data_IF_871626418609
#
_entry.id   IF_871626418609
#
_cell.length_a   1.000
_cell.length_b   1.000
_cell.length_c   1.000
_cell.angle_alpha   90.00
_cell.angle_beta   90.00
_cell.angle_gamma   90.00
#
_symmetry.space_group_name_H-M   'P 1'
#
loop_
_entity.id
_entity.type
_entity.pdbx_description
1 polymer ?
#
# COMPACT_ATOMS: atom_id res chain seq x y z
N UNK A 1 14.37 -1.22 -17.26
CA UNK A 1 13.49 -1.05 -16.44
C UNK A 1 14.04 -1.65 -14.99
N UNK A 2 14.45 -0.72 -14.11
CA UNK A 2 15.11 -0.68 -12.66
C UNK A 2 14.78 -1.31 -11.76
N UNK A 3 13.70 -2.38 -11.97
CA UNK A 3 13.04 -2.97 -10.80
C UNK A 3 12.42 -4.22 -11.37
N UNK A 4 12.78 -5.38 -11.07
CA UNK A 4 12.60 -6.90 -11.67
C UNK A 4 10.85 -6.81 -10.61
N UNK A 5 10.04 -7.63 -11.04
CA UNK A 5 8.85 -8.14 -9.98
C UNK A 5 8.83 -9.78 -9.80
N UNK A 6 8.67 -9.95 -8.36
CA UNK A 6 9.07 -9.40 -7.39
C UNK A 6 10.59 -9.09 -7.10
N UNK A 7 10.90 -8.17 -6.62
CA UNK A 7 12.29 -7.72 -6.33
C UNK A 7 13.14 -8.42 -5.64
N UNK A 8 14.17 -8.89 -5.70
CA UNK A 8 15.29 -10.14 -4.85
C UNK A 8 15.23 -9.37 -2.87
N UNK A 9 15.51 -10.25 -2.01
CA UNK A 9 16.37 -9.80 -1.01
C UNK A 9 17.66 -9.30 -1.34
N UNK A 10 17.96 -8.32 -0.79
CA UNK A 10 19.54 -7.94 -1.09
C UNK A 10 19.18 -7.17 -2.66
N UNK A 11 18.06 -7.22 -2.94
CA UNK A 11 17.71 -5.70 -4.22
C UNK A 11 17.78 -4.50 -3.78
N UNK A 12 17.51 -3.52 -4.55
CA UNK A 12 17.36 -2.02 -3.72
C UNK A 12 15.78 -1.54 -4.29
N UNK A 13 15.36 -0.68 -2.98
CA UNK A 13 14.04 -0.14 -2.86
C UNK A 13 14.29 1.32 -2.47
N UNK A 14 13.16 2.17 -2.68
CA UNK A 14 13.13 3.68 -2.41
C UNK A 14 14.03 3.80 -0.97
N UNK A 15 13.71 3.00 -0.02
CA UNK A 15 14.09 2.86 1.51
C UNK A 15 15.62 2.16 1.61
N UNK A 16 16.46 1.82 0.68
CA UNK A 16 17.61 0.78 0.50
C UNK A 16 17.36 -0.97 0.54
N UNK A 17 18.32 -1.04 1.07
CA UNK A 17 18.49 -2.48 0.76
C UNK A 17 17.54 -3.63 1.10
N UNK A 18 16.75 -4.25 0.71
CA UNK A 18 15.59 -4.88 0.69
C UNK A 18 16.14 -6.46 1.65
N UNK A 19 15.50 -6.71 2.90
CA UNK A 19 15.98 -7.76 3.82
C UNK A 19 15.11 -8.69 3.60
N UNK A 20 13.88 -8.51 3.53
CA UNK A 20 12.87 -9.59 3.44
C UNK A 20 11.54 -9.44 2.28
N UNK A 21 11.23 -9.90 1.78
CA UNK A 21 10.07 -9.96 0.64
C UNK A 21 8.68 -10.75 1.17
N UNK A 22 7.80 -10.77 1.27
CA UNK A 22 6.84 -12.03 1.55
C UNK A 22 5.72 -11.83 0.63
N UNK A 23 4.94 -12.20 0.03
CA UNK A 23 4.02 -12.38 -1.27
C UNK A 23 2.44 -12.54 -0.52
N UNK A 24 1.77 -11.28 -1.32
CA UNK A 24 0.50 -10.67 -0.81
C UNK A 24 0.11 -10.41 -2.03
N UNK A 25 -0.54 -12.19 -3.10
CA UNK A 25 -1.01 -12.55 -3.86
C UNK A 25 -0.11 -12.44 -4.84
N UNK A 26 -0.63 -12.61 -6.46
CA UNK A 26 0.24 -12.56 -7.80
C UNK A 26 1.19 -11.16 -8.12
N UNK A 27 0.21 -10.43 -7.73
CA UNK A 27 1.17 -8.85 -8.25
C UNK A 27 1.38 -7.98 -6.97
N UNK A 28 1.61 -8.16 -5.66
CA UNK A 28 2.60 -7.29 -4.56
C UNK A 28 3.30 -8.28 -3.79
N UNK A 29 3.93 -7.64 -3.21
CA UNK A 29 4.66 -7.94 -2.21
C UNK A 29 4.77 -7.15 -1.04
N UNK A 30 4.95 -7.15 -0.29
CA UNK A 30 5.48 -6.56 1.02
C UNK A 30 7.13 -6.99 1.52
N UNK A 31 7.87 -5.38 1.58
CA UNK A 31 9.15 -5.33 1.48
C UNK A 31 9.37 -4.80 2.75
N UNK A 32 10.78 -5.53 3.27
CA UNK A 32 11.51 -4.55 4.27
C UNK A 32 12.70 -4.39 4.24
N UNK A 33 13.10 -3.30 4.81
CA UNK A 33 14.66 -2.76 4.97
C UNK A 33 15.05 -2.54 6.07
N UNK A 34 16.27 -1.72 6.46
CA UNK A 34 16.47 -1.96 8.15
C UNK A 34 16.20 -0.86 8.91
N UNK A 35 15.59 0.14 8.55
CA UNK A 35 14.78 1.40 8.60
C UNK A 35 13.11 1.59 8.13
N UNK A 36 12.85 1.27 7.09
CA UNK A 36 11.63 1.66 6.42
C UNK A 36 11.36 0.25 5.78
N UNK A 37 10.37 0.69 5.06
CA UNK A 37 9.73 -0.87 4.11
C UNK A 37 8.38 -0.57 3.44
N UNK A 38 7.87 -1.09 2.35
CA UNK A 38 6.52 -0.73 1.83
C UNK A 38 5.63 -1.84 1.33
N UNK A 39 5.19 -1.60 0.20
CA UNK A 39 4.26 -2.29 -0.85
C UNK A 39 5.49 -2.19 -2.17
N UNK A 40 5.26 -3.49 -2.38
CA UNK A 40 5.71 -2.93 -4.33
C UNK A 40 4.69 -4.27 -5.04
N UNK A 41 3.91 -3.18 -5.64
CA UNK A 41 3.19 -3.92 -7.00
C UNK A 41 3.55 -4.51 -8.10
N UNK A 42 3.55 -4.88 -9.23
CA UNK A 42 3.88 -5.13 -10.26
C UNK A 42 3.26 -3.77 -11.26
N UNK A 43 4.07 -3.59 -12.41
CA UNK A 43 3.67 -2.43 -13.13
C UNK A 43 2.40 -2.61 -13.82
N UNK A 44 1.60 -3.97 -14.15
CA UNK A 44 0.51 -4.08 -14.51
C UNK A 44 -0.26 -3.46 -13.75
N UNK A 45 -0.32 -3.84 -12.39
CA UNK A 45 -1.42 -3.83 -11.69
C UNK A 45 -0.95 -2.16 -10.86
N UNK A 46 -0.02 -1.70 -11.24
CA UNK A 46 0.07 -0.10 -11.08
C UNK A 46 -0.83 0.38 -12.14
N UNK A 47 -0.38 0.26 -13.21
CA UNK A 47 -1.00 0.69 -14.52
C UNK A 47 -2.97 0.12 -14.53
N UNK A 48 -3.33 -0.56 -13.63
CA UNK A 48 -4.72 -0.76 -13.41
C UNK A 48 -5.02 -0.17 -12.49
N UNK A 49 -4.31 1.03 -11.87
CA UNK A 49 -4.84 1.74 -10.57
C UNK A 49 -5.13 2.95 -11.28
N UNK A 50 -6.41 3.28 -10.36
CA UNK A 50 -6.78 4.73 -10.50
C UNK A 50 -5.61 5.89 -10.70
N UNK A 51 -5.69 6.74 -11.67
CA UNK A 51 -4.16 7.62 -12.05
C UNK A 51 -4.02 8.30 -10.76
N UNK A 52 -4.97 8.98 -9.52
CA UNK A 52 -4.30 9.34 -8.65
C UNK A 52 -3.84 8.69 -7.35
N UNK A 53 -3.72 7.63 -7.68
CA UNK A 53 -3.37 6.49 -6.77
C UNK A 53 -1.97 5.84 -7.46
N UNK A 54 -1.67 6.34 -8.89
CA UNK A 54 -0.69 5.66 -8.96
C UNK A 54 0.91 6.03 -9.02
N UNK A 55 0.47 7.23 -8.66
CA UNK A 55 1.78 8.18 -7.66
C UNK A 55 1.62 9.07 -6.64
N UNK A 56 2.24 9.66 -5.74
CA UNK A 56 2.19 10.46 -4.68
C UNK A 56 2.88 11.32 -4.37
N UNK A 57 3.26 11.72 -3.31
CA UNK A 57 4.88 11.89 -2.44
C UNK A 57 5.09 10.79 -2.21
N UNK A 58 4.68 9.78 -1.81
CA UNK A 58 5.67 8.98 -1.14
C UNK A 58 5.19 7.45 -2.36
N UNK A 59 4.60 7.37 -3.43
CA UNK A 59 4.89 6.39 -4.13
C UNK A 59 4.96 6.98 -5.22
N UNK A 60 5.95 6.01 -5.94
CA UNK A 60 6.59 6.04 -7.32
C UNK A 60 6.76 4.41 -7.92
N UNK A 61 6.89 4.27 -9.41
CA UNK A 61 7.37 3.04 -10.01
C UNK A 61 6.84 1.91 -9.41
N UNK A 62 5.62 2.03 -8.88
CA UNK A 62 4.83 0.93 -7.75
C UNK A 62 5.59 0.54 -6.67
N UNK A 63 6.14 1.36 -6.08
CA UNK A 63 6.68 1.13 -4.72
C UNK A 63 5.53 2.53 -3.99
N UNK A 64 4.76 1.86 -2.40
CA UNK A 64 4.47 2.39 -1.68
C UNK A 64 4.66 2.35 -0.45
N UNK A 65 5.22 3.83 0.07
CA UNK A 65 5.14 3.47 1.34
C UNK A 65 4.50 3.13 2.83
N UNK A 66 5.64 2.56 3.88
CA UNK A 66 4.77 1.75 4.56
C UNK A 66 4.01 2.53 5.62
N UNK A 67 3.93 3.80 6.07
CA UNK A 67 3.84 4.59 7.23
C UNK A 67 2.45 4.97 5.72
N UNK A 68 2.25 5.57 5.06
CA UNK A 68 0.98 6.23 4.35
C UNK A 68 0.39 5.29 3.09
N UNK A 69 1.57 5.50 2.29
CA UNK A 69 0.97 5.08 1.00
C UNK A 69 0.39 3.48 0.09
N UNK A 70 0.92 2.54 1.67
CA UNK A 70 0.86 0.73 1.33
C UNK A 70 -0.65 0.90 1.41
N UNK A 71 -1.58 1.52 1.89
CA UNK A 71 -2.88 1.33 2.33
C UNK A 71 -3.88 1.34 1.28
N UNK A 72 -3.20 2.07 -0.40
CA UNK A 72 -4.29 2.86 -1.12
C UNK A 72 -4.02 1.64 -2.26
N UNK A 73 -2.88 1.27 -2.41
CA UNK A 73 -2.15 0.24 -3.50
C UNK A 73 -3.30 -0.86 -2.62
N UNK A 74 -3.09 -1.26 -1.44
CA UNK A 74 -4.10 -2.45 -0.49
C UNK A 74 -5.24 -2.41 -0.86
N UNK A 75 -6.27 -1.32 -0.72
CA UNK A 75 -7.51 -1.15 -0.97
C UNK A 75 -7.77 -1.25 -2.41
N UNK A 76 -7.03 -0.54 -3.47
CA UNK A 76 -7.55 -0.57 -4.45
C UNK A 76 -7.55 -2.07 -5.00
N UNK A 77 -6.10 -2.60 -4.69
CA UNK A 77 -6.07 -4.18 -5.29
C UNK A 77 -6.91 -5.24 -4.85
N UNK A 78 -7.71 -4.87 -3.80
CA UNK A 78 -8.22 -6.27 -2.85
C UNK A 78 -7.63 -6.81 -2.44
N UNK A 79 -6.22 -6.15 -1.69
CA UNK A 79 -5.29 -7.46 -1.10
C UNK A 79 -5.30 -8.17 0.18
N UNK A 80 -5.93 -7.95 1.13
CA UNK A 80 -7.04 -8.16 1.62
C UNK A 80 -7.70 -10.22 1.59
N UNK A 81 -8.18 -10.27 -0.03
CA UNK A 81 -8.37 -11.43 -0.17
C UNK A 81 -7.22 -12.52 -0.68
N UNK A 82 -5.92 -11.85 -0.20
CA UNK A 82 -4.45 -12.66 -0.08
C UNK A 82 -3.84 -12.85 1.16
N UNK A 83 -4.35 -12.61 2.03
CA UNK A 83 -4.10 -12.66 3.81
C UNK A 83 -4.22 -13.95 3.91
N UNK A 84 -3.60 -14.66 5.03
CA UNK A 84 -3.53 -16.16 5.48
C UNK A 84 -4.74 -16.37 6.02
N UNK A 85 -5.58 -15.94 6.53
CA UNK A 85 -6.72 -15.88 7.05
C UNK A 85 -7.70 -14.69 7.44
N UNK A 86 -8.66 -14.81 7.51
CA UNK A 86 -10.27 -13.93 7.95
C UNK A 86 -9.62 -13.03 9.00
N UNK A 87 -9.28 -13.41 9.96
CA UNK A 87 -8.66 -12.56 10.88
C UNK A 87 -7.46 -11.55 10.70
N UNK A 88 -6.89 -11.83 10.06
CA UNK A 88 -5.89 -11.03 9.90
C UNK A 88 -6.09 -9.95 8.56
N UNK A 89 -7.00 -10.61 7.47
CA UNK A 89 -7.31 -9.72 6.04
C UNK A 89 -8.27 -8.71 7.23
N UNK A 90 -9.27 -8.87 7.81
CA UNK A 90 -9.73 -7.76 8.84
C UNK A 90 -9.43 -6.76 9.67
N UNK A 91 -8.07 -7.30 10.26
CA UNK A 91 -7.10 -6.80 11.10
C UNK A 91 -6.78 -5.30 10.20
N UNK A 92 -5.91 -5.91 8.89
CA UNK A 92 -4.86 -5.12 7.56
C UNK A 92 -6.54 -4.08 7.33
N UNK A 93 -6.85 -4.80 6.72
CA UNK A 93 -8.23 -3.72 6.15
C UNK A 93 -8.58 -2.71 6.98
N UNK A 94 -8.65 -2.97 8.33
CA UNK A 94 -9.09 -2.06 8.72
C UNK A 94 -7.87 -1.24 9.38
N UNK A 95 -6.40 -1.48 9.10
CA UNK A 95 -5.81 -0.61 8.98
C UNK A 95 -5.30 0.41 8.21
N UNK A 96 -5.40 -0.40 7.17
CA UNK A 96 -5.55 0.26 5.89
C UNK A 96 -6.66 1.35 5.19
N UNK A 97 -7.96 1.35 5.55
CA UNK A 97 -8.66 2.24 6.13
C UNK A 97 -8.69 2.96 7.36
N UNK A 98 -7.70 3.47 8.31
CA UNK A 98 -7.58 4.28 9.12
C UNK A 98 -6.31 5.20 8.32
N UNK A 99 -5.49 4.52 7.70
CA UNK A 99 -4.52 4.77 6.82
C UNK A 99 -4.93 5.99 5.90
N UNK A 100 -5.62 5.23 5.58
CA UNK A 100 -6.44 6.09 4.25
C UNK A 100 -6.72 7.64 4.59
N UNK A 101 -7.87 7.37 5.62
CA UNK A 101 -8.27 8.46 6.40
C UNK A 101 -7.70 9.13 6.78
N UNK A 102 -6.69 9.17 7.35
CA UNK A 102 -5.72 10.08 8.27
C UNK A 102 -4.28 10.84 6.71
N UNK A 103 -3.66 9.98 6.16
CA UNK A 103 -3.08 10.29 5.35
C UNK A 103 -3.49 10.62 3.50
N UNK A 104 -4.55 10.39 3.00
CA UNK A 104 -4.71 10.63 1.92
C UNK A 104 -6.87 10.80 1.88
N UNK A 105 -7.12 11.49 2.75
CA UNK A 105 -8.27 11.82 2.89
C UNK A 105 -9.09 12.04 1.14
N UNK A 106 -8.05 12.59 0.58
CA UNK A 106 -8.61 13.03 -1.04
C UNK A 106 -8.93 11.59 -1.86
N UNK A 107 -8.48 10.35 -1.09
CA UNK A 107 -8.22 9.57 -2.35
C UNK A 107 -9.08 8.46 -1.99
N UNK A 108 -9.76 8.85 -0.37
CA UNK A 108 -10.72 7.42 0.34
C UNK A 108 -12.26 7.26 -0.48
N UNK A 109 -12.61 7.82 -1.23
CA UNK A 109 -13.96 7.87 -1.76
C UNK A 109 -13.39 6.71 -3.30
N UNK A 110 -12.24 7.12 -4.00
CA UNK A 110 -11.81 6.37 -4.91
C UNK A 110 -11.78 4.90 -4.39
N UNK A 111 -11.56 4.62 -3.11
CA UNK A 111 -11.67 3.20 -2.09
C UNK A 111 -13.00 2.91 -1.41
N UNK A 112 -13.60 3.50 -2.01
CA UNK A 112 -15.10 3.02 -0.94
C UNK A 112 -14.79 3.48 0.50
N UNK A 113 -13.74 4.11 0.84
CA UNK A 113 -13.65 4.54 2.06
C UNK A 113 -14.37 5.96 2.37
N UNK A 114 -15.69 5.66 3.41
CA UNK A 114 -16.05 6.60 3.77
C UNK A 114 -15.30 7.52 4.54
N UNK A 115 -15.44 9.11 4.51
CA UNK A 115 -15.03 9.66 4.89
C UNK A 115 -15.20 9.78 6.68
N UNK A 116 -13.81 10.34 7.37
CA UNK A 116 -14.29 10.15 8.83
C UNK A 116 -15.58 10.92 8.99
N UNK A 117 -16.17 10.83 9.61
CA UNK A 117 -17.23 11.64 10.34
C UNK A 117 -16.93 12.53 11.06
N UNK A 118 -17.27 13.59 10.64
CA UNK A 118 -16.31 15.19 11.14
C UNK A 118 -17.20 15.41 12.88
N UNK A 119 -15.93 14.93 13.68
CA UNK A 119 -15.83 15.43 15.21
C UNK A 119 -16.22 16.63 14.71
N UNK A 120 -17.61 17.44 15.12
CA UNK A 120 -17.58 18.84 15.72
C UNK A 120 -16.82 19.15 16.29
N UNK A 121 -15.84 20.22 15.24
CA UNK A 121 -14.92 21.06 16.37
C UNK A 121 -16.17 21.90 17.18
N UNK A 122 -16.47 21.40 18.14
CA UNK A 122 -17.59 22.37 19.16
C UNK A 122 -16.50 22.99 20.38
N UNK A 123 -15.91 23.74 20.39
CA UNK A 123 -15.24 24.73 21.39
C UNK A 123 -13.98 25.15 21.42
#
# INVERSE_FOLDING_TARGET
MPYSFPPPCGGSSPWGLIQSVTSLGPDAVVVTTASHGGLRVSMAALAGLPDAIQRTAYSADGWFEEDCDWALAYLALRLDAHEPDAARAAQVYAAAVRTVRRFHPEHAALLGVEPLAGGSADG
#
